data_IF_374131912110
#
_entry.id   IF_374131912110
#
_cell.length_a   1.000
_cell.length_b   1.000
_cell.length_c   1.000
_cell.angle_alpha   90.00
_cell.angle_beta   90.00
_cell.angle_gamma   90.00
#
_symmetry.space_group_name_H-M   'P 1'
#
loop_
_entity.id
_entity.type
_entity.pdbx_description
1 polymer ?
#
# COMPACT_ATOMS: atom_id res chain seq x y z
N UNK A 1 -21.07 -1.85 -16.10
CA UNK A 1 -19.77 -1.38 -17.07
C UNK A 1 -18.92 -1.39 -15.47
N UNK A 2 -17.89 -2.45 -16.34
CA UNK A 2 -16.71 -2.37 -15.18
C UNK A 2 -15.92 -0.78 -14.84
N UNK A 3 -15.91 -0.46 -13.51
CA UNK A 3 -15.37 1.09 -12.80
C UNK A 3 -13.85 0.48 -13.46
N UNK A 4 -13.02 1.20 -14.48
CA UNK A 4 -11.99 1.21 -14.79
C UNK A 4 -11.22 2.67 -14.39
N UNK A 5 -9.70 3.12 -14.00
CA UNK A 5 -9.26 4.23 -13.90
C UNK A 5 -9.07 4.60 -15.21
N UNK A 6 -9.00 5.96 -15.08
CA UNK A 6 -8.18 6.44 -16.17
C UNK A 6 -7.23 6.15 -16.73
N UNK A 7 -6.41 5.93 -16.02
CA UNK A 7 -4.85 6.09 -15.99
C UNK A 7 -4.28 4.83 -15.76
N UNK A 8 -3.38 3.94 -15.73
CA UNK A 8 -2.49 3.00 -14.99
C UNK A 8 -1.99 3.02 -13.81
N UNK A 9 -2.79 2.56 -12.82
CA UNK A 9 -2.17 2.74 -11.66
C UNK A 9 -0.94 2.40 -10.92
N UNK A 10 0.08 1.51 -11.98
CA UNK A 10 1.26 1.06 -11.99
C UNK A 10 2.08 2.34 -12.54
N UNK A 11 1.30 2.32 -13.10
CA UNK A 11 2.30 3.75 -14.27
C UNK A 11 2.37 5.13 -13.24
N UNK A 12 1.32 5.26 -12.52
CA UNK A 12 1.17 6.50 -11.82
C UNK A 12 2.15 6.56 -10.66
N UNK A 13 2.32 5.49 -10.18
CA UNK A 13 3.20 4.90 -8.89
C UNK A 13 4.74 5.05 -8.82
N UNK A 14 4.75 3.99 -10.50
CA UNK A 14 6.42 4.35 -11.31
C UNK A 14 6.32 6.06 -11.40
N UNK A 15 5.93 6.90 -11.85
CA UNK A 15 5.91 7.88 -12.44
C UNK A 15 6.15 9.06 -10.88
N UNK A 16 5.25 8.30 -9.77
CA UNK A 16 6.01 9.58 -8.34
C UNK A 16 6.89 8.67 -7.67
N UNK A 17 7.95 7.83 -8.26
CA UNK A 17 9.10 7.59 -7.82
C UNK A 17 8.84 6.00 -6.62
N UNK A 18 7.74 5.18 -6.70
CA UNK A 18 7.65 4.24 -6.47
C UNK A 18 7.86 3.03 -7.46
N UNK A 19 8.87 2.74 -7.76
CA UNK A 19 9.52 1.94 -8.85
C UNK A 19 10.08 0.63 -8.10
N UNK A 20 11.05 1.04 -6.91
CA UNK A 20 11.67 0.35 -6.47
C UNK A 20 10.77 -1.30 -5.67
N UNK A 21 12.10 -1.93 -4.94
CA UNK A 21 11.19 -2.98 -3.87
C UNK A 21 9.89 -2.21 -3.25
N UNK A 22 8.77 -2.47 -2.91
CA UNK A 22 7.86 -2.09 -1.90
C UNK A 22 7.17 -3.06 -1.24
N UNK A 23 6.58 -2.70 -0.25
CA UNK A 23 5.50 -3.38 0.52
C UNK A 23 4.35 -2.39 0.95
N UNK A 24 3.13 -2.51 0.63
CA UNK A 24 1.88 -1.61 0.54
C UNK A 24 0.87 -2.00 1.15
N UNK A 25 0.43 -1.34 2.03
CA UNK A 25 -0.89 -2.04 2.50
C UNK A 25 -2.21 -1.53 2.59
N UNK A 26 -3.76 -1.83 2.04
CA UNK A 26 -4.95 -1.11 2.38
C UNK A 26 -5.34 -1.79 3.56
N UNK A 27 -5.70 -1.11 4.72
CA UNK A 27 -6.31 -1.21 5.89
C UNK A 27 -7.36 -0.97 5.85
N UNK A 28 -8.47 -1.54 6.35
CA UNK A 28 -9.89 -1.41 6.81
C UNK A 28 -9.86 -0.94 8.14
N UNK A 29 -10.54 0.67 8.11
CA UNK A 29 -10.89 2.10 9.14
C UNK A 29 -10.13 3.09 9.14
N UNK A 30 -10.80 3.94 9.80
CA UNK A 30 -10.88 5.58 9.75
C UNK A 30 -10.15 6.08 10.74
N UNK A 31 -9.71 4.96 11.96
CA UNK A 31 -9.16 5.33 12.78
C UNK A 31 -7.75 5.20 13.44
N UNK A 32 -7.29 5.96 12.92
CA UNK A 32 -5.33 6.12 12.57
C UNK A 32 -5.17 6.08 13.79
N UNK A 33 -5.54 6.36 15.00
CA UNK A 33 -4.89 5.95 16.21
C UNK A 33 -4.84 4.50 16.28
N UNK A 34 -6.07 3.94 16.40
CA UNK A 34 -6.35 2.40 17.04
C UNK A 34 -5.38 1.68 16.15
N UNK A 35 -5.39 1.79 14.58
CA UNK A 35 -4.01 1.74 13.43
C UNK A 35 -2.69 1.54 13.59
N UNK A 36 -2.52 2.90 14.03
CA UNK A 36 -1.20 3.37 14.41
C UNK A 36 -1.01 2.75 15.93
N UNK A 37 -1.77 2.30 16.81
CA UNK A 37 -1.44 1.38 17.77
C UNK A 37 -1.22 -0.04 17.52
N UNK A 38 -2.09 -0.95 16.86
CA UNK A 38 -1.83 -2.06 16.21
C UNK A 38 -0.78 -2.29 15.43
N UNK A 39 -0.06 -1.30 14.65
CA UNK A 39 1.17 -0.84 13.83
C UNK A 39 2.15 -1.51 14.93
N UNK A 40 1.68 -0.51 16.24
CA UNK A 40 2.91 -0.29 17.56
C UNK A 40 3.42 0.76 16.78
N UNK A 41 3.27 1.83 16.13
CA UNK A 41 3.49 2.76 15.80
C UNK A 41 4.31 3.89 17.21
N UNK A 42 5.31 4.64 17.02
CA UNK A 42 5.92 5.55 18.12
C UNK A 42 5.30 6.79 17.62
N UNK A 43 4.16 7.09 18.14
CA UNK A 43 3.64 8.44 18.27
C UNK A 43 4.66 10.04 18.33
N UNK A 44 5.68 9.59 18.94
CA UNK A 44 6.70 10.80 19.16
C UNK A 44 7.75 10.87 18.34
N UNK A 45 7.71 10.24 16.87
CA UNK A 45 8.73 10.10 16.09
C UNK A 45 7.96 10.07 14.57
N UNK A 46 6.78 11.53 14.77
CA UNK A 46 6.10 11.09 13.83
C UNK A 46 6.15 12.63 12.68
N UNK A 47 5.86 12.53 11.39
CA UNK A 47 6.26 13.74 10.17
C UNK A 47 5.26 14.03 9.01
N UNK A 48 4.24 14.64 9.25
CA UNK A 48 3.68 14.85 8.11
C UNK A 48 4.04 14.83 6.88
N UNK A 49 4.54 14.06 5.60
CA UNK A 49 5.03 15.04 4.47
C UNK A 49 4.46 13.91 3.09
N UNK A 50 4.46 14.54 2.06
CA UNK A 50 4.11 13.76 0.97
C UNK A 50 4.88 12.79 0.28
N UNK A 51 4.72 11.97 -0.75
CA UNK A 51 5.10 10.78 -0.83
C UNK A 51 6.81 11.05 -1.36
N UNK A 52 7.27 12.21 -2.02
CA UNK A 52 8.29 12.44 -2.36
C UNK A 52 9.10 12.50 -1.34
N UNK A 53 9.08 12.69 -0.43
CA UNK A 53 9.96 13.15 0.83
C UNK A 53 9.54 12.25 1.82
N UNK A 54 8.68 11.34 1.81
CA UNK A 54 8.33 9.70 2.16
C UNK A 54 9.78 8.71 1.84
N UNK A 55 9.46 9.01 0.41
CA UNK A 55 10.78 8.22 -0.66
C UNK A 55 12.26 8.08 -0.36
N UNK A 56 12.36 9.07 0.25
CA UNK A 56 13.72 9.66 0.68
C UNK A 56 14.52 8.32 2.02
N UNK A 57 13.63 8.11 2.32
CA UNK A 57 13.69 7.05 3.61
C UNK A 57 13.97 5.58 3.28
N UNK A 58 13.02 5.51 1.94
CA UNK A 58 13.15 4.26 1.22
C UNK A 58 14.77 3.04 0.96
N UNK A 59 14.93 2.35 1.86
CA UNK A 59 15.68 1.73 1.73
C UNK A 59 16.93 2.18 2.97
N UNK A 60 16.55 3.28 3.80
CA UNK A 60 17.18 3.41 4.58
C UNK A 60 17.82 2.84 5.77
N UNK A 61 18.52 1.92 5.95
CA UNK A 61 18.90 0.84 6.77
C UNK A 61 18.43 1.41 8.24
N UNK A 62 17.48 0.63 8.92
CA UNK A 62 16.61 1.36 10.31
C UNK A 62 16.53 -0.38 10.67
N UNK A 63 16.56 -0.42 12.21
CA UNK A 63 16.58 -1.55 12.87
C UNK A 63 15.08 -1.82 13.12
N UNK A 64 14.53 -0.86 12.78
CA UNK A 64 12.78 -0.83 12.99
C UNK A 64 11.96 -0.36 11.73
N UNK A 65 10.73 -1.07 11.20
CA UNK A 65 10.19 -0.44 10.02
C UNK A 65 9.60 1.05 10.21
N UNK A 66 9.97 2.00 8.90
CA UNK A 66 9.60 3.02 8.68
C UNK A 66 8.20 3.23 7.73
N UNK A 67 6.97 3.74 8.45
CA UNK A 67 5.80 4.04 7.53
C UNK A 67 5.28 5.11 6.98
N UNK A 68 4.65 5.02 5.46
CA UNK A 68 3.99 6.37 5.44
C UNK A 68 2.77 5.95 5.41
N UNK A 69 1.49 6.33 6.41
CA UNK A 69 0.53 5.94 6.59
C UNK A 69 -0.38 7.25 6.64
N UNK A 70 -1.56 7.18 6.25
CA UNK A 70 -3.05 8.21 6.18
C UNK A 70 -4.02 7.84 4.97
N UNK A 71 -5.03 8.27 5.15
CA UNK A 71 -6.28 8.16 4.74
C UNK A 71 -6.20 7.81 2.80
N UNK A 72 -6.96 6.67 2.86
CA UNK A 72 -7.22 5.92 1.27
C UNK A 72 -8.23 6.62 1.16
N UNK A 73 -9.83 6.24 1.12
CA UNK A 73 -10.83 5.99 1.06
C UNK A 73 -11.80 6.35 2.45
N UNK A 74 -13.07 6.51 2.38
CA UNK A 74 -13.78 6.59 3.72
C UNK A 74 -13.45 5.02 3.86
N UNK A 75 -13.50 4.71 5.43
CA UNK A 75 -13.51 3.54 5.91
C UNK A 75 -12.08 2.46 5.60
N UNK A 76 -10.57 3.43 5.40
CA UNK A 76 -9.55 2.99 4.52
C UNK A 76 -9.05 3.22 4.80
N UNK A 77 -7.14 3.07 5.21
CA UNK A 77 -6.32 3.67 5.68
C UNK A 77 -5.36 3.17 4.77
N UNK A 78 -4.40 3.65 3.91
CA UNK A 78 -3.20 3.43 3.29
C UNK A 78 -2.34 3.40 3.83
N UNK A 79 -1.01 2.39 4.10
CA UNK A 79 0.33 2.35 5.05
C UNK A 79 1.64 1.78 3.67
N UNK A 80 2.13 2.90 3.25
CA UNK A 80 3.71 2.14 2.62
C UNK A 80 4.81 1.99 3.22
N UNK A 81 5.41 0.60 3.36
CA UNK A 81 6.63 0.33 4.24
C UNK A 81 7.60 0.47 2.95
N UNK A 82 8.93 1.72 3.98
CA UNK A 82 9.69 2.01 3.04
C UNK A 82 11.13 1.19 4.02
N UNK A 83 11.32 0.45 4.76
CA UNK A 83 12.43 -0.60 5.33
C UNK A 83 12.05 -1.80 4.36
N UNK A 84 13.18 -2.69 4.26
CA UNK A 84 12.98 -3.72 3.72
C UNK A 84 12.44 -5.03 5.00
N UNK A 85 12.74 -4.57 6.04
CA UNK A 85 12.09 -4.97 7.24
C UNK A 85 10.52 -4.96 7.64
N UNK A 86 9.68 -5.35 6.69
CA UNK A 86 8.41 -4.95 6.36
C UNK A 86 7.60 -4.98 7.65
N UNK A 87 6.54 -4.14 8.07
CA UNK A 87 5.17 -4.05 8.52
C UNK A 87 4.99 -5.65 8.43
N UNK A 88 4.64 -6.09 9.35
CA UNK A 88 3.68 -7.43 9.84
C UNK A 88 2.17 -7.06 9.56
N UNK A 89 1.52 -6.34 8.50
CA UNK A 89 0.50 -6.08 8.17
C UNK A 89 -0.80 -7.18 8.17
N UNK A 90 0.24 -8.67 8.03
CA UNK A 90 -1.02 -9.90 8.04
C UNK A 90 -1.66 -9.56 9.35
N UNK A 91 -0.67 -9.33 10.79
CA UNK A 91 -0.80 -9.60 12.11
C UNK A 91 -2.45 -8.52 12.60
N UNK A 92 -2.95 -7.56 11.67
CA UNK A 92 -3.33 -6.96 11.95
C UNK A 92 -5.24 -7.66 11.96
N UNK A 93 -6.00 -7.24 12.88
CA UNK A 93 -7.47 -7.78 13.43
C UNK A 93 -8.30 -7.44 12.23
N UNK A 94 -7.90 -6.70 11.24
CA UNK A 94 -8.74 -6.12 10.45
C UNK A 94 -8.51 -6.69 9.17
N UNK A 95 -9.29 -6.52 8.03
CA UNK A 95 -9.64 -6.88 6.39
C UNK A 95 -7.67 -5.89 5.99
N UNK A 96 -7.30 -6.53 5.87
CA UNK A 96 -6.03 -6.11 4.66
C UNK A 96 -5.85 -6.44 3.18
N UNK A 97 -5.79 -5.22 2.45
CA UNK A 97 -5.11 -6.06 1.23
C UNK A 97 -3.81 -5.40 1.09
N UNK A 98 -3.01 -6.27 1.46
CA UNK A 98 -0.92 -6.34 1.27
C UNK A 98 -0.40 -6.92 0.44
N UNK A 99 0.52 -5.61 -0.36
CA UNK A 99 0.76 -6.09 -1.44
C UNK A 99 2.52 -5.89 -1.22
N UNK A 100 3.41 -6.71 -1.91
CA UNK A 100 5.08 -6.45 -2.13
C UNK A 100 5.57 -6.80 -2.88
N UNK A 101 5.89 -6.37 -3.36
CA UNK A 101 7.04 -6.25 -4.55
C UNK A 101 8.21 -6.21 -4.53
N UNK A 102 9.06 -7.66 -5.17
CA UNK A 102 10.37 -7.30 -4.91
C UNK A 102 11.23 -7.29 -6.63
N UNK A 103 11.58 -5.88 -6.80
CA UNK A 103 11.63 -5.79 -8.28
C UNK A 103 13.21 -6.29 -9.04
N UNK A 104 14.21 -6.63 -7.66
CA UNK A 104 14.87 -7.54 -8.28
C UNK A 104 14.77 -8.66 -8.42
N UNK A 105 13.82 -9.70 -7.77
CA UNK A 105 13.37 -10.90 -8.11
C UNK A 105 12.25 -10.80 -9.26
N UNK A 106 11.86 -9.78 -9.51
CA UNK A 106 10.79 -9.58 -10.05
C UNK A 106 9.20 -10.05 -9.84
N UNK A 107 9.69 -10.34 -8.46
CA UNK A 107 7.83 -10.77 -7.90
C UNK A 107 7.31 -10.42 -6.96
N UNK A 108 5.85 -10.19 -7.71
CA UNK A 108 4.85 -9.61 -7.09
C UNK A 108 4.13 -10.81 -6.25
N UNK A 109 3.81 -10.64 -5.02
CA UNK A 109 3.17 -11.56 -3.81
C UNK A 109 1.45 -10.62 -3.51
N UNK A 110 0.93 -11.04 -4.44
CA UNK A 110 -0.43 -10.75 -4.50
C UNK A 110 -1.39 -10.99 -3.00
N UNK A 111 -2.48 -10.45 -3.15
CA UNK A 111 -3.38 -10.69 -1.89
C UNK A 111 -4.26 -11.43 -1.65
N UNK A 112 -4.52 -12.31 -0.65
CA UNK A 112 -5.01 -13.39 -0.26
C UNK A 112 -6.48 -12.97 -0.26
N UNK A 113 -6.73 -12.01 0.62
CA UNK A 113 -7.84 -10.97 0.49
C UNK A 113 -9.37 -10.46 -0.54
N UNK A 114 -8.14 -10.31 -1.90
CA UNK A 114 -8.66 -9.95 -3.15
C UNK A 114 -9.30 -11.67 -3.50
N UNK A 115 -8.79 -12.13 -3.69
CA UNK A 115 -9.39 -13.67 -4.51
C UNK A 115 -10.39 -13.86 -3.90
N UNK A 116 -12.07 -14.28 -4.90
CA UNK A 116 -12.87 -14.70 -4.90
C UNK A 116 -13.86 -13.49 -4.32
N UNK A 117 -13.93 -11.99 -4.44
CA UNK A 117 -14.22 -11.16 -4.36
C UNK A 117 -15.58 -10.65 -5.33
N UNK A 118 -16.43 -9.81 -5.32
CA UNK A 118 -17.15 -10.20 -6.55
C UNK A 118 -17.06 -9.27 -7.52
N UNK A 119 -17.19 -9.09 -8.78
CA UNK A 119 -17.10 -8.12 -9.12
C UNK A 119 -15.37 -7.52 -9.69
N UNK A 120 -15.04 -8.83 -10.00
CA UNK A 120 -13.75 -8.90 -10.06
C UNK A 120 -13.38 -9.71 -11.13
N UNK A 121 -14.33 -10.55 -11.69
CA UNK A 121 -13.98 -11.40 -12.93
C UNK A 121 -13.19 -10.87 -13.87
N UNK A 122 -13.33 -9.51 -14.47
CA UNK A 122 -12.71 -9.28 -15.54
C UNK A 122 -11.24 -8.79 -15.38
N UNK A 123 -10.79 -8.81 -14.27
CA UNK A 123 -9.04 -8.82 -14.03
C UNK A 123 -8.61 -9.87 -13.85
N UNK A 124 -7.86 -10.11 -14.39
CA UNK A 124 -6.56 -11.25 -14.94
C UNK A 124 -5.95 -11.15 -13.90
N UNK A 125 -6.23 -11.42 -12.53
CA UNK A 125 -5.79 -11.70 -11.12
C UNK A 125 -4.64 -12.81 -10.77
N UNK A 126 -3.60 -13.00 -11.30
CA UNK A 126 -2.83 -14.35 -10.53
C UNK A 126 -2.45 -14.55 -9.09
N UNK A 127 -3.32 -15.42 -8.82
CA UNK A 127 -3.32 -16.06 -7.27
C UNK A 127 -1.91 -16.69 -6.74
N UNK A 128 -1.05 -16.61 -7.71
CA UNK A 128 0.49 -17.42 -7.92
C UNK A 128 1.37 -16.45 -7.51
N UNK A 129 2.71 -16.68 -6.99
CA UNK A 129 3.25 -15.60 -7.53
C UNK A 129 3.61 -14.55 -9.02
N UNK A 130 3.50 -13.73 -8.99
CA UNK A 130 3.32 -12.99 -10.18
C UNK A 130 4.44 -11.99 -10.57
N UNK A 131 4.76 -10.98 -10.88
CA UNK A 131 5.35 -10.37 -11.75
C UNK A 131 4.79 -8.99 -11.48
N UNK A 132 6.19 -8.42 -12.47
CA UNK A 132 5.73 -6.41 -12.67
C UNK A 132 4.03 -6.68 -13.20
N UNK A 133 3.88 -7.31 -14.22
CA UNK A 133 2.40 -7.21 -14.83
C UNK A 133 1.71 -7.25 -14.19
N UNK A 134 1.43 -7.91 -12.73
CA UNK A 134 0.10 -8.00 -12.24
C UNK A 134 -0.14 -7.04 -11.42
N UNK A 135 0.97 -6.13 -11.17
CA UNK A 135 1.04 -5.26 -10.22
C UNK A 135 -0.54 -4.31 -10.41
N UNK A 136 -0.54 -3.72 -12.02
CA UNK A 136 -1.70 -3.04 -12.23
C UNK A 136 -3.18 -3.71 -12.09
N UNK A 137 -3.46 -4.91 -12.27
CA UNK A 137 -4.24 -5.40 -12.13
C UNK A 137 -4.99 -5.65 -10.83
N UNK A 138 -3.88 -6.09 -10.18
CA UNK A 138 -4.20 -5.83 -8.37
C UNK A 138 -4.41 -4.92 -8.05
N UNK A 139 -3.76 -3.33 -8.32
CA UNK A 139 -4.34 -2.42 -7.90
C UNK A 139 -5.63 -2.05 -7.96
N UNK A 140 -5.96 -1.93 -9.25
CA UNK A 140 -7.44 -1.77 -9.98
C UNK A 140 -8.52 -2.77 -9.11
N UNK A 141 -8.18 -4.13 -8.70
CA UNK A 141 -8.79 -4.91 -8.07
C UNK A 141 -8.84 -4.23 -6.59
N UNK A 142 -7.85 -3.72 -5.91
CA UNK A 142 -8.35 -2.87 -4.55
C UNK A 142 -9.06 -1.75 -4.90
N UNK A 143 -8.85 -0.47 -5.71
CA UNK A 143 -9.55 0.83 -5.88
C UNK A 143 -10.54 0.15 -6.06
N UNK A 144 -10.88 -0.59 -6.53
CA UNK A 144 -12.68 -1.26 -6.39
C UNK A 144 -13.23 -1.67 -5.63
N UNK A 145 -12.32 -2.05 -4.60
CA UNK A 145 -12.90 -3.16 -3.55
C UNK A 145 -12.91 -1.61 -1.96
N UNK A 146 -12.12 -0.54 -2.38
CA UNK A 146 -11.82 0.57 -1.62
C UNK A 146 -13.30 1.60 -1.73
N UNK A 147 -13.17 1.05 -2.74
CA UNK A 147 -13.81 2.57 -3.86
C UNK A 147 -13.31 3.98 -4.10
N UNK A 148 -11.37 3.56 -4.06
CA UNK A 148 -11.20 4.28 -4.48
C UNK A 148 -9.97 4.22 -5.39
N UNK A 149 -9.29 4.74 -6.59
CA UNK A 149 -8.36 4.53 -7.29
C UNK A 149 -7.11 5.25 -6.88
N UNK A 150 -5.91 5.29 -6.97
CA UNK A 150 -4.53 5.89 -7.38
C UNK A 150 -5.01 7.19 -8.33
N UNK A 151 -4.81 7.98 -8.01
CA UNK A 151 -4.81 9.38 -9.25
C UNK A 151 -4.26 10.00 -8.45
N UNK A 152 -3.87 11.28 -9.45
CA UNK A 152 -3.09 12.26 -8.71
C UNK A 152 -3.34 13.36 -7.75
N UNK A 153 -4.78 12.95 -7.59
CA UNK A 153 -5.26 13.93 -6.08
C UNK A 153 -4.47 13.12 -4.70
N UNK A 154 -4.84 11.81 -4.72
CA UNK A 154 -4.24 11.24 -3.94
C UNK A 154 -2.41 10.31 -3.77
N UNK A 155 -2.01 11.14 -4.57
CA UNK A 155 -0.44 11.28 -4.97
C UNK A 155 0.02 12.83 -4.34
N UNK A 156 -1.22 13.43 -4.64
CA UNK A 156 -0.59 14.48 -3.29
C UNK A 156 -0.74 14.89 -1.90
N UNK A 157 -1.53 13.59 -1.95
CA UNK A 157 -1.85 13.70 -0.31
C UNK A 157 -1.00 13.82 0.42
N UNK A 158 -0.94 14.64 1.73
CA UNK A 158 -0.10 14.31 2.44
C UNK A 158 -0.34 13.13 4.02
N UNK A 159 0.40 12.50 4.17
CA UNK A 159 0.81 11.44 5.30
C UNK A 159 1.35 11.68 6.02
N UNK A 160 1.22 10.20 7.48
CA UNK A 160 2.06 10.18 8.40
C UNK A 160 3.40 9.35 8.25
N UNK A 161 4.67 9.92 8.25
CA UNK A 161 5.92 9.35 8.10
C UNK A 161 6.12 9.24 9.51
N UNK A 162 6.41 7.71 9.95
CA UNK A 162 6.34 7.41 11.14
C UNK A 162 7.53 6.33 11.14
N UNK A 163 7.95 5.79 12.48
CA UNK A 163 8.55 4.72 12.63
C UNK A 163 7.79 3.34 13.73
N UNK A 164 8.05 2.05 13.38
CA UNK A 164 7.28 1.19 14.36
C UNK A 164 8.32 1.40 15.53
N UNK A 165 7.90 0.61 16.94
CA UNK A 165 8.21 0.62 17.83
C UNK A 165 8.96 -0.84 17.86
N UNK A 166 9.97 -1.29 18.85
CA UNK A 166 10.47 -2.63 18.83
C UNK A 166 10.16 -2.85 19.56
#
# INVERSE_FOLDING_TARGET
MPLLPEESQWELLTAAGLRNDFQAAWIEGDDRDAIAAELRVDATTTLECDLATALRWMGVGSPTPILWVGPHAPGWTFALALSWDGADFGALDRRVFDFCYARELDEFYGVPGVYGEEGLDDLYLNDDQGDESDLDPHLVAVGRLTGRFVDRAWLAERRTLCRVAS
#
